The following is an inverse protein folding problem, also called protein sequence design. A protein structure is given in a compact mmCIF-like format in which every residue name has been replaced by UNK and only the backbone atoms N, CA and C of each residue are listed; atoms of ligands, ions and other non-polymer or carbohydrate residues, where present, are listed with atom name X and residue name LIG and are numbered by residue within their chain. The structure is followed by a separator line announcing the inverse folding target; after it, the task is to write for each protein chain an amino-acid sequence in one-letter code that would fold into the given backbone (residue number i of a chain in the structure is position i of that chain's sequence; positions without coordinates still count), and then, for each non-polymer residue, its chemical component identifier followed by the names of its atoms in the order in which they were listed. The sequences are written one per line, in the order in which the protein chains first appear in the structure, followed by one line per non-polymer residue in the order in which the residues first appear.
data_IF_172241062686
#
_entry.id   IF_172241062686
#
_cell.length_a   1.000
_cell.length_b   1.000
_cell.length_c   1.000
_cell.angle_alpha   90.00
_cell.angle_beta   90.00
_cell.angle_gamma   90.00
#
_symmetry.space_group_name_H-M   'P 1'
#
loop_
_entity.id
_entity.type
_entity.pdbx_description
1 polymer ?
#
# COMPACT_ATOMS: atom_id res chain seq x y z
N UNK A 1 -20.48 4.61 -30.27
CA UNK A 1 -19.85 6.24 -29.43
C UNK A 1 -18.88 6.50 -29.97
N UNK A 2 -17.96 6.33 -30.42
CA UNK A 2 -16.95 6.84 -31.55
C UNK A 2 -16.63 8.47 -31.48
N UNK A 3 -17.91 8.55 -32.24
CA UNK A 3 -18.89 9.98 -33.08
C UNK A 3 -19.08 10.58 -31.93
N UNK A 4 -19.61 10.28 -30.77
CA UNK A 4 -19.86 11.25 -29.35
C UNK A 4 -18.52 11.75 -28.71
N UNK A 5 -17.24 10.90 -28.76
CA UNK A 5 -16.25 10.68 -27.77
C UNK A 5 -15.01 11.32 -28.43
N UNK A 6 -15.33 11.65 -29.87
CA UNK A 6 -14.13 11.61 -30.60
C UNK A 6 -13.41 12.97 -30.32
N UNK A 7 -13.75 14.34 -29.63
CA UNK A 7 -13.26 15.20 -29.85
C UNK A 7 -12.59 15.44 -27.82
N UNK A 8 -12.90 14.44 -27.22
CA UNK A 8 -12.33 14.10 -25.70
C UNK A 8 -10.77 14.50 -25.96
N UNK A 9 -9.82 14.23 -26.88
CA UNK A 9 -8.59 14.06 -27.07
C UNK A 9 -8.39 14.70 -28.62
N UNK A 10 -6.99 15.05 -28.39
CA UNK A 10 -6.27 15.88 -29.69
C UNK A 10 -5.81 15.25 -30.57
N UNK A 11 -6.05 14.03 -30.32
CA UNK A 11 -5.57 12.66 -31.44
C UNK A 11 -6.61 12.80 -32.50
N UNK A 12 -5.99 12.99 -34.08
CA UNK A 12 -6.96 13.03 -34.92
C UNK A 12 -7.08 11.70 -35.80
N UNK A 13 -6.83 10.29 -35.20
CA UNK A 13 -7.10 9.13 -36.08
C UNK A 13 -8.48 8.64 -35.09
N UNK A 14 -8.56 7.25 -35.78
CA UNK A 14 -9.95 6.65 -35.55
C UNK A 14 -10.04 6.57 -34.24
N UNK A 15 -10.72 6.12 -32.94
CA UNK A 15 -10.53 5.77 -31.78
C UNK A 15 -11.91 4.77 -31.30
N UNK A 16 -11.46 3.83 -31.07
CA UNK A 16 -12.13 2.39 -30.14
C UNK A 16 -12.90 2.63 -29.40
N UNK A 17 -13.91 2.59 -28.90
CA UNK A 17 -14.34 2.54 -27.10
C UNK A 17 -14.93 1.54 -26.70
N UNK A 18 -14.62 1.19 -25.68
CA UNK A 18 -16.09 -0.16 -25.78
C UNK A 18 -17.03 0.41 -24.56
N UNK A 19 -18.39 -0.34 -25.54
CA UNK A 19 -19.65 0.19 -25.19
C UNK A 19 -20.13 -0.14 -23.47
N UNK A 20 -18.62 -0.99 -22.80
CA UNK A 20 -19.23 -1.24 -21.57
C UNK A 20 -18.50 -0.17 -20.10
N UNK A 21 -17.18 -0.10 -20.50
CA UNK A 21 -16.83 0.40 -19.26
C UNK A 21 -15.97 1.63 -19.75
N UNK A 22 -16.43 2.75 -21.34
CA UNK A 22 -15.82 3.75 -22.13
C UNK A 22 -14.41 3.87 -22.19
N UNK A 23 -14.03 2.84 -21.80
CA UNK A 23 -12.12 3.08 -22.23
C UNK A 23 -12.18 2.95 -24.08
N UNK A 24 -11.13 3.90 -24.03
CA UNK A 24 -10.95 4.04 -25.28
C UNK A 24 -9.15 3.57 -25.40
N UNK A 25 -9.41 3.12 -27.24
CA UNK A 25 -8.31 1.87 -27.85
C UNK A 25 -7.71 2.89 -29.13
N UNK A 26 -6.98 2.66 -29.11
CA UNK A 26 -6.44 3.32 -30.59
C UNK A 26 -6.03 2.34 -31.40
N UNK A 27 -6.24 0.93 -31.34
CA UNK A 27 -6.60 0.05 -32.11
C UNK A 27 -7.89 -0.99 -32.37
N UNK A 28 -8.62 -1.52 -33.35
CA UNK A 28 -9.24 -2.54 -32.81
C UNK A 28 -9.41 -3.91 -32.23
N UNK A 29 -7.95 -3.90 -32.37
CA UNK A 29 -7.58 -5.01 -31.94
C UNK A 29 -7.33 -5.27 -30.61
N UNK A 30 -6.94 -4.02 -29.91
CA UNK A 30 -6.80 -3.68 -28.64
C UNK A 30 -8.48 -3.17 -27.84
N UNK A 31 -9.49 -2.58 -28.70
CA UNK A 31 -10.88 -2.81 -28.02
C UNK A 31 -11.72 -4.47 -27.73
N UNK A 32 -11.48 -5.20 -29.54
CA UNK A 32 -11.74 -6.59 -29.48
C UNK A 32 -11.18 -7.64 -28.08
N UNK A 33 -9.50 -7.61 -28.35
CA UNK A 33 -8.90 -7.94 -26.64
C UNK A 33 -9.46 -7.53 -25.25
N UNK A 34 -10.03 -6.21 -25.07
CA UNK A 34 -10.56 -5.97 -23.90
C UNK A 34 -11.39 -6.42 -23.69
N UNK A 35 -12.57 -6.59 -24.83
CA UNK A 35 -13.93 -6.99 -24.77
C UNK A 35 -14.15 -7.91 -24.32
N UNK A 36 -13.15 -8.98 -24.28
CA UNK A 36 -12.79 -10.44 -23.90
C UNK A 36 -13.23 -10.69 -22.02
N UNK A 37 -12.66 -9.34 -21.52
CA UNK A 37 -12.55 -9.25 -20.25
C UNK A 37 -13.46 -8.48 -20.07
N UNK A 38 -13.91 -7.30 -20.47
CA UNK A 38 -14.47 -6.14 -19.95
C UNK A 38 -15.99 -7.08 -20.07
N UNK A 39 -16.72 -7.32 -21.14
CA UNK A 39 -18.21 -8.04 -20.96
C UNK A 39 -18.48 -9.12 -20.05
N UNK A 40 -17.34 -9.76 -19.59
CA UNK A 40 -17.22 -11.27 -18.37
C UNK A 40 -17.05 -10.98 -17.67
N UNK A 41 -16.12 -10.17 -16.77
CA UNK A 41 -15.50 -10.37 -15.39
C UNK A 41 -16.37 -9.20 -14.91
N UNK A 42 -16.34 -9.47 -13.52
CA UNK A 42 -16.92 -8.43 -12.32
C UNK A 42 -16.24 -7.39 -12.32
N UNK A 43 -15.76 -5.87 -12.74
CA UNK A 43 -14.86 -4.72 -12.30
C UNK A 43 -13.59 -5.11 -12.68
N UNK A 44 -13.13 -6.21 -12.25
CA UNK A 44 -11.57 -6.33 -12.11
C UNK A 44 -11.60 -8.21 -12.97
N UNK A 45 -10.41 -7.76 -13.41
CA UNK A 45 -9.42 -8.87 -14.25
C UNK A 45 -8.52 -9.92 -13.48
N UNK A 46 -9.10 -10.46 -12.73
CA UNK A 46 -8.33 -11.80 -11.79
C UNK A 46 -7.03 -12.51 -12.22
N UNK A 47 -6.32 -12.01 -13.17
CA UNK A 47 -4.98 -12.51 -13.96
C UNK A 47 -3.71 -12.90 -12.63
N UNK A 48 -3.65 -13.99 -12.30
CA UNK A 48 -2.52 -14.68 -11.85
C UNK A 48 -1.53 -14.95 -12.67
N UNK A 49 -0.08 -14.94 -11.80
CA UNK A 49 0.98 -14.97 -12.39
C UNK A 49 1.15 -16.82 -12.86
N UNK A 50 1.72 -16.92 -13.89
CA UNK A 50 2.49 -18.73 -14.01
C UNK A 50 3.41 -18.88 -13.71
N UNK A 51 3.86 -20.11 -13.39
CA UNK A 51 4.87 -20.60 -12.76
C UNK A 51 5.78 -20.08 -13.50
N UNK A 52 5.99 -19.42 -14.68
CA UNK A 52 7.17 -18.74 -15.19
C UNK A 52 7.49 -17.45 -15.17
N UNK A 53 6.21 -16.50 -14.57
CA UNK A 53 5.70 -15.52 -14.24
C UNK A 53 5.92 -15.61 -12.67
N UNK A 54 6.11 -15.83 -11.75
CA UNK A 54 6.09 -16.02 -10.79
C UNK A 54 7.05 -15.29 -10.07
N UNK A 55 8.34 -15.05 -10.33
CA UNK A 55 9.63 -14.62 -10.15
C UNK A 55 8.68 -13.22 -10.28
N UNK A 56 8.49 -12.10 -9.65
CA UNK A 56 8.38 -10.37 -10.00
C UNK A 56 10.02 -9.93 -9.56
N UNK A 57 10.87 -9.09 -10.09
CA UNK A 57 11.90 -8.44 -10.20
C UNK A 57 11.75 -7.26 -10.51
N UNK A 58 11.91 -6.08 -9.84
CA UNK A 58 12.30 -4.74 -9.96
C UNK A 58 13.37 -4.66 -11.13
N UNK A 59 13.16 -3.98 -12.07
CA UNK A 59 13.82 -3.50 -12.69
C UNK A 59 14.34 -2.28 -13.06
N UNK A 60 13.66 -1.39 -12.53
CA UNK A 60 13.44 -0.02 -13.02
C UNK A 60 14.31 1.00 -11.64
N UNK A 61 15.25 0.12 -11.73
CA UNK A 61 16.09 1.10 -10.25
C UNK A 61 16.46 2.62 -10.42
N UNK A 62 16.79 2.87 -11.64
CA UNK A 62 16.64 4.13 -12.01
C UNK A 62 15.83 5.22 -12.04
N UNK A 63 14.46 4.78 -11.64
CA UNK A 63 13.60 4.95 -10.83
C UNK A 63 12.79 5.20 -9.49
N UNK A 64 13.77 4.62 -8.61
CA UNK A 64 13.66 4.31 -7.24
C UNK A 64 14.07 5.87 -6.90
N UNK A 65 13.34 6.17 -6.08
CA UNK A 65 13.65 7.87 -5.46
C UNK A 65 14.34 7.57 -4.12
N UNK A 66 15.91 8.35 -4.64
CA UNK A 66 16.96 8.61 -4.08
C UNK A 66 16.43 8.24 -2.19
N UNK A 67 16.45 7.63 -1.55
CA UNK A 67 16.08 7.59 -0.35
C UNK A 67 17.93 7.73 0.56
N UNK A 68 17.92 9.14 0.42
CA UNK A 68 19.44 9.49 1.55
C UNK A 68 19.82 8.79 3.19
N UNK A 69 18.28 8.66 3.52
CA UNK A 69 18.55 8.37 5.10
C UNK A 69 17.05 7.03 5.18
N UNK A 70 17.46 5.91 5.87
CA UNK A 70 16.22 5.21 6.22
C UNK A 70 16.50 5.41 8.09
N UNK A 71 15.41 5.03 8.40
CA UNK A 71 15.58 5.44 10.36
C UNK A 71 14.54 3.94 10.56
N UNK A 72 15.07 3.54 11.33
CA UNK A 72 14.47 2.37 12.32
C UNK A 72 14.50 2.32 13.46
N UNK A 73 13.62 2.45 14.05
CA UNK A 73 12.70 2.70 15.60
C UNK A 73 11.99 1.65 16.05
N UNK A 74 12.16 1.41 17.15
CA UNK A 74 11.54 0.78 18.06
C UNK A 74 11.30 0.97 19.73
N UNK A 75 9.98 0.95 20.26
CA UNK A 75 9.63 1.37 21.21
C UNK A 75 9.25 0.18 22.38
N UNK A 76 9.78 0.32 23.76
CA UNK A 76 9.48 -0.93 24.48
C UNK A 76 8.45 -0.28 25.45
N UNK A 77 8.29 -0.99 26.47
CA UNK A 77 6.91 -0.73 27.20
C UNK A 77 7.00 -1.73 28.07
N UNK A 78 6.72 -0.96 29.55
CA UNK A 78 5.94 -2.16 30.75
C UNK A 78 4.60 -2.26 30.20
N UNK A 79 4.15 -3.31 30.60
CA UNK A 79 2.74 -4.13 30.62
C UNK A 79 2.03 -3.90 32.34
N UNK A 80 1.50 -2.43 32.27
CA UNK A 80 0.41 -2.21 33.91
C UNK A 80 -1.10 -3.49 33.46
N UNK A 81 -1.39 -4.30 34.43
CA UNK A 81 -2.43 -4.43 34.91
C UNK A 81 -3.54 -3.78 34.65
N UNK A 82 -4.78 -3.52 33.69
CA UNK A 82 -5.91 -3.27 34.26
C UNK A 82 -6.62 -3.32 34.96
N UNK A 83 -7.50 -3.18 35.74
CA UNK A 83 -8.51 -3.80 36.48
C UNK A 83 -9.57 -3.44 35.54
N UNK A 84 -10.15 -4.94 35.40
CA UNK A 84 -11.76 -5.41 34.51
C UNK A 84 -12.72 -5.00 35.69
N UNK A 85 -13.83 -4.05 35.45
CA UNK A 85 -14.62 -4.04 35.49
C UNK A 85 -15.59 -4.75 35.44
N UNK A 86 -16.97 -5.53 36.09
CA UNK A 86 -17.78 -6.72 35.62
C UNK A 86 -18.66 -6.38 34.74
N UNK A 87 -18.94 -6.80 33.23
CA UNK A 87 -19.03 -6.40 32.25
C UNK A 87 -20.70 -6.71 32.24
N UNK A 88 -21.44 -5.69 31.39
CA UNK A 88 -22.77 -6.71 31.32
C UNK A 88 -23.10 -7.21 29.94
N UNK A 89 -23.05 -9.28 30.72
CA UNK A 89 -23.54 -9.78 29.43
C UNK A 89 -24.30 -9.18 28.40
N UNK A 90 -25.48 -8.39 28.43
CA UNK A 90 -26.39 -8.13 27.71
C UNK A 90 -25.99 -6.78 27.24
N UNK A 91 -24.87 -6.81 27.02
CA UNK A 91 -23.98 -5.25 26.06
C UNK A 91 -22.46 -6.31 25.83
N UNK A 92 -22.79 -5.69 24.40
CA UNK A 92 -21.55 -6.10 23.56
C UNK A 92 -20.36 -4.91 24.16
N UNK A 93 -19.04 -5.56 24.41
CA UNK A 93 -18.10 -4.99 25.25
C UNK A 93 -16.78 -5.10 25.47
N UNK A 94 -16.02 -4.78 25.26
CA UNK A 94 -14.40 -5.19 24.97
C UNK A 94 -13.81 -4.69 26.98
N UNK A 95 -12.91 -5.84 27.17
CA UNK A 95 -12.24 -5.97 28.50
C UNK A 95 -10.70 -5.47 27.95
N UNK A 96 -9.78 -4.61 28.18
CA UNK A 96 -8.77 -4.18 28.14
C UNK A 96 -8.32 -5.19 29.34
N UNK A 97 -6.93 -5.65 29.48
CA UNK A 97 -6.49 -6.66 29.81
C UNK A 97 -5.09 -5.90 30.48
N UNK A 98 -4.55 -5.58 29.56
CA UNK A 98 -3.26 -4.83 30.14
C UNK A 98 -3.37 -3.53 29.44
N UNK A 99 -2.30 -2.36 30.09
CA UNK A 99 -1.82 -0.78 29.58
C UNK A 99 -0.46 -0.91 29.14
N UNK A 100 -0.19 -0.71 27.72
CA UNK A 100 1.12 -0.35 27.29
C UNK A 100 1.68 0.67 27.69
N UNK A 101 2.52 1.17 28.98
CA UNK A 101 3.26 2.14 28.90
C UNK A 101 4.33 2.18 28.73
N UNK A 102 4.72 3.45 27.64
CA UNK A 102 5.68 3.27 26.81
C UNK A 102 7.11 3.40 27.83
N UNK A 103 8.32 2.84 27.98
CA UNK A 103 9.17 2.76 29.09
C UNK A 103 10.68 3.39 28.13
N UNK A 104 10.68 3.51 26.92
CA UNK A 104 11.96 3.77 26.21
C UNK A 104 11.96 3.26 24.86
N UNK A 105 12.77 4.15 23.86
CA UNK A 105 12.62 3.65 22.76
C UNK A 105 14.51 3.79 22.32
N UNK A 106 14.47 3.33 21.09
CA UNK A 106 15.60 3.29 20.26
C UNK A 106 15.47 3.36 18.76
N UNK A 107 16.63 4.25 18.15
CA UNK A 107 16.38 4.40 16.56
C UNK A 107 17.68 4.67 16.21
N UNK A 108 18.14 3.93 15.00
CA UNK A 108 19.28 3.84 13.97
C UNK A 108 18.88 5.21 12.57
N UNK A 109 19.67 5.87 12.32
CA UNK A 109 19.81 6.23 11.13
C UNK A 109 20.90 5.53 10.33
N UNK A 110 20.66 5.62 9.27
CA UNK A 110 20.91 4.25 8.10
C UNK A 110 20.85 5.22 6.78
N UNK A 111 22.56 5.31 6.10
CA UNK A 111 22.90 6.76 4.91
C UNK A 111 22.01 5.12 3.67
N UNK A 112 22.09 5.90 2.68
CA UNK A 112 22.24 5.18 1.44
C UNK A 112 23.34 4.29 1.39
N UNK A 113 24.15 4.15 2.00
CA UNK A 113 24.99 3.17 1.74
C UNK A 113 25.19 1.71 2.67
N UNK A 114 24.40 2.28 3.65
CA UNK A 114 23.71 1.06 4.17
C UNK A 114 24.71 1.13 6.06
N UNK A 115 25.15 1.78 5.87
CA UNK A 115 26.22 2.33 7.20
C UNK A 115 25.34 3.13 8.36
N UNK A 116 25.49 3.21 9.46
CA UNK A 116 24.80 3.97 10.40
C UNK A 116 25.43 5.25 10.14
N UNK A 117 24.95 6.29 9.93
CA UNK A 117 25.45 8.01 9.94
C UNK A 117 25.72 8.38 11.45
N UNK A 118 24.91 7.74 12.53
CA UNK A 118 25.70 8.23 13.33
C UNK A 118 25.16 7.21 14.67
N UNK A 119 25.85 7.35 16.16
CA UNK A 119 25.78 5.55 17.23
C UNK A 119 24.47 6.21 17.00
N UNK A 120 23.42 5.13 17.33
CA UNK A 120 22.13 4.77 18.11
C UNK A 120 21.52 5.27 18.75
N UNK A 121 20.77 5.98 18.79
CA UNK A 121 19.48 6.94 20.08
C UNK A 121 18.98 5.69 20.68
N UNK A 122 19.54 5.81 22.07
CA UNK A 122 18.51 5.13 23.21
C UNK A 122 17.90 6.24 24.26
N UNK A 123 16.82 5.96 24.34
CA UNK A 123 16.33 6.96 25.43
C UNK A 123 15.36 5.49 26.54
N UNK A 124 15.52 5.90 27.91
CA UNK A 124 14.98 5.17 28.73
C UNK A 124 14.34 6.15 29.93
N UNK A 125 13.62 6.07 30.10
CA UNK A 125 12.63 6.75 31.32
C UNK A 125 11.13 6.86 31.18
N UNK A 126 10.36 7.46 31.67
CA UNK A 126 9.06 7.87 31.84
C UNK A 126 8.56 8.95 30.71
N UNK A 127 9.55 9.69 29.89
CA UNK A 127 9.33 10.85 28.92
C UNK A 127 9.23 9.80 27.73
N UNK A 128 9.52 8.48 27.62
CA UNK A 128 9.46 8.00 26.16
C UNK A 128 9.08 8.30 24.99
N UNK A 129 7.52 8.68 25.18
CA UNK A 129 6.64 9.43 24.38
C UNK A 129 5.44 10.50 25.01
N UNK A 130 5.24 11.59 24.23
CA UNK A 130 4.34 12.23 24.79
C UNK A 130 2.84 12.12 24.39
#
# INVERSE_FOLDING_TARGET
MNRLLYDLTKHKEEKFYCDYCLHRFSTEEGLENHQLDCRNQVIQRIRMPTEEEKWLKFSNHRFQLPVPYSIYADFECILEKVSSYEMNPEISSTQSITRYVPCGFAYVVVGSNGRMVKPPTVYRGEDAVD
#
